data_IF_219257782753
#
_entry.id   IF_219257782753
#
_cell.length_a   1.000
_cell.length_b   1.000
_cell.length_c   1.000
_cell.angle_alpha   90.00
_cell.angle_beta   90.00
_cell.angle_gamma   90.00
#
_symmetry.space_group_name_H-M   'P 1'
#
loop_
_entity.id
_entity.type
_entity.pdbx_description
1 polymer ?
#
# COMPACT_ATOMS: atom_id res chain seq x y z
N UNK A 1 -14.75 20.59 -31.74
CA UNK A 1 -15.62 18.69 -31.43
C UNK A 1 -14.39 17.60 -31.26
N UNK A 2 -13.64 17.62 -32.40
CA UNK A 2 -12.32 16.45 -32.14
C UNK A 2 -11.53 16.95 -30.85
N UNK A 3 -10.70 17.89 -30.30
CA UNK A 3 -10.21 18.13 -29.16
C UNK A 3 -10.77 17.74 -28.25
N UNK A 4 -11.96 18.12 -28.10
CA UNK A 4 -12.97 17.16 -26.85
C UNK A 4 -12.78 16.05 -26.55
N UNK A 5 -13.38 15.34 -28.04
CA UNK A 5 -13.01 14.06 -27.62
C UNK A 5 -11.65 13.33 -27.40
N UNK A 6 -10.63 14.07 -27.96
CA UNK A 6 -9.36 13.64 -27.70
C UNK A 6 -9.12 13.45 -26.22
N UNK A 7 -9.57 15.20 -25.43
CA UNK A 7 -9.42 15.17 -24.27
C UNK A 7 -10.39 14.12 -22.83
N UNK A 8 -11.42 13.51 -23.64
CA UNK A 8 -12.56 12.52 -23.25
C UNK A 8 -11.70 11.42 -22.69
N UNK A 9 -11.51 10.95 -24.25
CA UNK A 9 -10.49 9.51 -24.12
C UNK A 9 -8.95 9.30 -23.47
N UNK A 10 -8.63 10.48 -23.20
CA UNK A 10 -7.43 10.80 -22.29
C UNK A 10 -7.64 10.72 -21.06
N UNK A 11 -8.45 10.89 -20.79
CA UNK A 11 -9.19 11.31 -19.54
C UNK A 11 -9.87 9.62 -18.64
N UNK A 12 -10.34 9.24 -19.65
CA UNK A 12 -11.37 7.79 -19.45
C UNK A 12 -9.37 6.97 -19.21
N UNK A 13 -8.47 6.88 -20.17
CA UNK A 13 -7.26 5.95 -20.19
C UNK A 13 -6.68 6.06 -18.57
N UNK A 14 -6.47 7.06 -18.16
CA UNK A 14 -6.14 7.65 -17.12
C UNK A 14 -6.56 7.30 -15.97
N UNK A 15 -7.89 7.35 -16.13
CA UNK A 15 -8.73 6.57 -15.23
C UNK A 15 -8.81 4.89 -14.79
N UNK A 16 -8.59 4.70 -15.76
CA UNK A 16 -8.74 2.94 -16.23
C UNK A 16 -7.91 2.54 -15.76
N UNK A 17 -5.97 3.37 -16.11
CA UNK A 17 -4.63 2.74 -15.79
C UNK A 17 -4.80 2.97 -13.92
N UNK A 18 -5.13 4.31 -13.47
CA UNK A 18 -6.02 4.16 -12.16
C UNK A 18 -6.20 3.16 -11.21
N UNK A 19 -7.52 2.58 -12.04
CA UNK A 19 -8.79 1.72 -11.35
C UNK A 19 -7.71 0.45 -11.32
N UNK A 20 -6.70 0.45 -12.61
CA UNK A 20 -6.09 -1.11 -12.59
C UNK A 20 -5.24 -1.29 -11.34
N UNK A 21 -4.37 0.27 -11.18
CA UNK A 21 -3.57 0.45 -10.06
C UNK A 21 -4.16 0.04 -9.13
N UNK A 22 -5.24 0.46 -8.58
CA UNK A 22 -5.84 0.18 -7.40
C UNK A 22 -6.12 -1.40 -7.35
N UNK A 23 -6.37 -1.91 -7.87
CA UNK A 23 -6.74 -3.35 -7.91
C UNK A 23 -5.65 -4.23 -8.21
N UNK A 24 -4.60 -4.02 -8.37
CA UNK A 24 -3.44 -4.53 -8.39
C UNK A 24 -2.63 -4.40 -6.83
N UNK A 25 -3.23 -2.87 -6.43
CA UNK A 25 -2.89 -2.92 -4.79
C UNK A 25 -3.41 -3.86 -3.65
N UNK A 26 -5.07 -4.08 -4.17
CA UNK A 26 -5.72 -4.73 -2.89
C UNK A 26 -5.51 -5.67 -2.94
N UNK A 27 -4.80 -6.66 -4.39
CA UNK A 27 -4.55 -7.80 -4.07
C UNK A 27 -2.96 -8.15 -3.33
N UNK A 28 -2.51 -7.53 -3.93
CA UNK A 28 -0.89 -7.38 -3.29
C UNK A 28 -1.14 -7.02 -1.80
N UNK A 29 -2.08 -6.41 -1.43
CA UNK A 29 -2.65 -6.22 0.23
C UNK A 29 -2.87 -7.00 0.76
N UNK A 30 -4.34 -8.13 0.33
CA UNK A 30 -4.85 -9.30 0.24
C UNK A 30 -3.87 -10.53 0.83
N UNK A 31 -3.77 -10.35 -0.29
CA UNK A 31 -2.18 -11.71 -0.58
C UNK A 31 -0.94 -11.30 0.68
N UNK A 32 -0.54 -10.05 1.60
CA UNK A 32 0.16 -9.90 2.52
C UNK A 32 -0.30 -10.53 3.23
N UNK A 33 -1.80 -9.77 4.21
CA UNK A 33 -2.57 -10.24 5.17
C UNK A 33 -2.51 -11.88 4.93
N UNK A 34 -3.32 -12.54 3.89
CA UNK A 34 -3.87 -14.01 4.00
C UNK A 34 -2.05 -14.60 4.53
N UNK A 35 -1.12 -14.40 3.79
CA UNK A 35 0.09 -15.40 3.92
C UNK A 35 0.59 -15.06 5.11
N UNK A 36 0.95 -13.77 5.75
CA UNK A 36 1.25 -13.59 6.76
C UNK A 36 0.73 -14.52 8.01
N UNK A 37 -0.52 -14.27 8.09
CA UNK A 37 -1.34 -14.39 8.96
C UNK A 37 -1.65 -16.01 9.19
N UNK A 38 -1.64 -17.21 7.46
CA UNK A 38 -1.11 -18.35 7.72
C UNK A 38 0.27 -18.90 8.30
N UNK A 39 1.39 -18.02 8.05
CA UNK A 39 2.70 -18.32 8.48
C UNK A 39 2.75 -18.28 9.85
N UNK A 40 2.04 -17.19 10.29
CA UNK A 40 2.13 -16.25 11.82
C UNK A 40 1.14 -17.80 12.71
N UNK A 41 0.40 -18.44 11.86
CA UNK A 41 -0.69 -19.24 12.51
C UNK A 41 0.11 -20.96 12.53
N UNK A 42 0.85 -20.87 11.37
CA UNK A 42 1.56 -22.05 11.60
C UNK A 42 2.66 -22.39 12.34
N UNK A 43 3.34 -21.36 12.57
CA UNK A 43 3.93 -21.48 13.84
C UNK A 43 3.53 -21.44 15.06
N UNK A 44 2.81 -20.05 15.25
CA UNK A 44 1.73 -21.02 16.90
C UNK A 44 1.06 -22.31 16.72
N UNK A 45 0.67 -22.88 16.28
CA UNK A 45 0.33 -24.23 16.05
C UNK A 45 1.68 -25.00 16.42
N UNK A 46 2.72 -24.48 15.65
CA UNK A 46 3.61 -25.64 16.17
C UNK A 46 4.92 -25.48 17.72
N UNK A 47 4.98 -24.26 17.83
CA UNK A 47 5.20 -23.47 19.35
C UNK A 47 4.45 -24.64 19.90
N UNK A 48 2.98 -24.57 20.00
CA UNK A 48 2.15 -25.30 21.18
C UNK A 48 2.39 -26.45 21.13
N UNK A 49 2.54 -27.00 20.10
CA UNK A 49 2.75 -29.11 20.04
C UNK A 49 4.09 -28.92 20.76
N UNK A 50 5.13 -28.16 20.70
CA UNK A 50 6.14 -28.18 21.14
C UNK A 50 6.71 -27.99 22.61
N UNK A 51 5.66 -27.45 23.41
CA UNK A 51 5.33 -27.47 24.51
C UNK A 51 6.58 -25.56 24.63
N UNK A 52 6.83 -25.14 23.81
CA UNK A 52 7.75 -23.91 23.71
C UNK A 52 7.08 -22.65 24.60
N UNK A 53 7.47 -21.98 25.50
CA UNK A 53 7.21 -20.46 25.75
C UNK A 53 6.66 -19.89 24.53
N UNK A 54 5.76 -18.89 24.88
CA UNK A 54 4.97 -17.56 23.65
C UNK A 54 6.65 -17.01 23.77
N UNK A 55 7.38 -17.00 24.85
CA UNK A 55 8.19 -15.88 24.74
C UNK A 55 9.79 -17.00 23.68
N UNK A 56 9.66 -18.08 24.08
CA UNK A 56 10.80 -18.30 22.32
C UNK A 56 10.04 -18.40 21.17
N UNK A 57 8.61 -18.83 20.88
CA UNK A 57 8.03 -18.51 19.87
C UNK A 57 7.62 -17.31 18.75
N UNK A 58 7.92 -15.93 20.03
CA UNK A 58 7.85 -14.64 19.86
C UNK A 58 8.98 -14.37 19.13
N UNK A 59 9.84 -14.79 20.06
CA UNK A 59 11.53 -14.47 19.90
C UNK A 59 12.34 -14.83 18.78
N UNK A 60 11.66 -15.77 17.80
CA UNK A 60 11.79 -16.16 16.52
C UNK A 60 11.57 -15.18 15.61
N UNK A 61 13.39 -14.39 15.29
CA UNK A 61 13.61 -12.59 14.28
C UNK A 61 12.88 -13.20 12.86
N UNK A 62 12.83 -14.03 12.71
CA UNK A 62 12.37 -14.97 11.12
C UNK A 62 10.84 -14.34 10.98
N UNK A 63 9.93 -14.45 11.86
CA UNK A 63 8.61 -13.81 11.95
C UNK A 63 8.91 -12.25 11.34
N UNK A 64 9.25 -11.70 12.04
CA UNK A 64 8.94 -10.00 11.69
C UNK A 64 9.88 -9.64 10.57
N UNK A 65 10.99 -10.57 10.51
CA UNK A 65 11.86 -10.34 9.14
C UNK A 65 10.44 -10.62 7.86
N UNK A 66 9.89 -11.70 7.85
CA UNK A 66 8.91 -11.62 6.80
C UNK A 66 7.70 -10.59 6.50
N UNK A 67 7.50 -10.30 7.66
CA UNK A 67 6.50 -8.77 8.03
C UNK A 67 7.10 -7.57 7.26
N UNK A 68 8.31 -7.53 7.90
CA UNK A 68 8.92 -6.22 7.65
C UNK A 68 9.47 -5.84 6.34
N UNK A 69 9.76 -7.10 5.69
CA UNK A 69 10.54 -6.97 4.19
C UNK A 69 9.27 -7.02 3.15
N UNK A 70 8.41 -8.01 3.10
CA UNK A 70 7.18 -7.30 2.77
C UNK A 70 6.51 -6.47 2.88
N UNK A 71 6.00 -5.56 4.42
CA UNK A 71 5.76 -4.23 4.73
C UNK A 71 6.33 -3.27 3.58
N UNK A 72 7.71 -3.20 3.74
CA UNK A 72 8.45 -2.23 3.22
C UNK A 72 7.74 -1.77 1.58
N UNK A 73 7.98 -3.19 1.10
CA UNK A 73 7.31 -3.06 -0.56
C UNK A 73 5.89 -2.85 -0.67
N UNK A 74 4.74 -3.41 0.34
CA UNK A 74 3.63 -2.76 -0.01
C UNK A 74 3.67 -1.28 0.74
N UNK A 75 4.19 -0.68 1.55
CA UNK A 75 4.27 0.91 1.74
C UNK A 75 4.77 1.89 0.64
N UNK A 76 5.91 1.36 -0.36
CA UNK A 76 6.21 1.49 -1.36
C UNK A 76 5.18 1.90 -2.00
N UNK A 77 4.40 0.56 -2.27
CA UNK A 77 2.87 0.67 -3.16
C UNK A 77 2.00 1.43 -2.80
N UNK A 78 1.84 1.56 -1.50
CA UNK A 78 0.95 2.81 -1.07
C UNK A 78 1.26 3.89 -1.37
N UNK A 79 2.62 4.28 -1.73
CA UNK A 79 3.05 5.49 -1.72
C UNK A 79 2.91 5.67 -2.99
N UNK A 80 3.10 4.84 -3.93
CA UNK A 80 3.10 4.78 -5.11
C UNK A 80 1.32 5.30 -5.63
N UNK A 81 0.88 4.75 -5.38
CA UNK A 81 -0.62 4.99 -5.61
C UNK A 81 -1.31 6.31 -5.08
N UNK A 82 -1.64 5.90 -3.64
CA UNK A 82 -2.20 7.35 -2.65
C UNK A 82 -1.20 8.42 -2.55
N UNK A 83 0.09 8.34 -2.67
CA UNK A 83 0.67 9.69 -2.74
C UNK A 83 1.06 10.13 -2.12
N UNK A 84 1.66 11.47 -1.78
CA UNK A 84 1.42 12.59 0.00
C UNK A 84 -0.21 12.80 0.15
N UNK A 85 -0.88 12.49 -0.81
CA UNK A 85 -2.47 12.46 -0.54
C UNK A 85 -2.96 11.87 0.83
N UNK A 86 -2.58 10.56 0.44
CA UNK A 86 -2.91 9.72 2.22
C UNK A 86 -2.28 9.90 3.44
N UNK A 87 -0.79 10.39 3.79
CA UNK A 87 -0.34 11.14 4.73
C UNK A 87 -0.62 12.01 5.15
N UNK A 88 -0.70 13.02 4.17
CA UNK A 88 -0.59 14.82 4.17
C UNK A 88 -2.30 15.38 4.24
N UNK A 89 -3.13 14.50 3.85
CA UNK A 89 -4.82 14.74 3.24
C UNK A 89 -4.67 15.91 1.92
N UNK A 90 -5.64 15.91 1.60
CA UNK A 90 -6.16 16.90 0.38
C UNK A 90 -5.75 18.34 1.27
N UNK A 91 -5.95 18.64 2.48
CA UNK A 91 -5.50 20.06 2.35
C UNK A 91 -3.97 20.30 2.13
N UNK A 92 -3.15 19.97 2.56
CA UNK A 92 -1.94 20.16 2.24
C UNK A 92 -1.77 20.28 0.80
N UNK A 93 -2.51 19.52 -0.27
CA UNK A 93 -2.22 19.63 -1.77
C UNK A 93 -2.96 21.14 -1.96
N UNK A 94 -3.76 21.38 -2.14
CA UNK A 94 -5.16 22.46 -2.14
C UNK A 94 -3.55 23.40 -1.26
N UNK A 95 -3.32 23.70 -0.30
CA UNK A 95 -2.24 24.47 -0.09
C UNK A 95 -1.18 25.02 -0.72
N UNK A 96 -0.56 23.80 -1.09
CA UNK A 96 0.79 23.52 -1.87
C UNK A 96 0.25 24.55 -3.39
N UNK A 97 -0.40 24.06 -4.03
CA UNK A 97 -1.63 24.43 -5.34
C UNK A 97 -1.04 26.04 -5.12
N UNK A 98 -2.12 26.42 -3.93
CA UNK A 98 -2.17 27.96 -3.59
C UNK A 98 -0.92 28.34 -3.81
N UNK A 99 0.23 28.02 -3.29
CA UNK A 99 0.95 28.64 -2.67
C UNK A 99 2.50 28.87 -4.24
N UNK A 100 2.18 27.59 -4.60
CA UNK A 100 2.51 28.01 -6.49
C UNK A 100 1.61 28.98 -7.20
N UNK A 101 1.05 28.83 -7.00
CA UNK A 101 0.00 29.92 -7.92
C UNK A 101 0.08 31.44 -7.01
N UNK A 102 0.47 31.31 -5.93
CA UNK A 102 0.74 33.08 -5.20
C UNK A 102 2.14 33.39 -5.94
N UNK A 103 3.57 32.11 -5.99
CA UNK A 103 4.86 32.48 -6.45
C UNK A 103 4.73 33.54 -7.67
N UNK A 104 4.02 32.69 -8.15
CA UNK A 104 4.05 33.16 -10.25
C UNK A 104 3.06 34.26 -10.20
N UNK A 105 2.52 35.02 -9.35
CA UNK A 105 2.13 36.47 -9.52
C UNK A 105 3.18 37.21 -8.56
#
# INVERSE_FOLDING_TARGET
MEANNRLQEQKYIRAKKRVEELKGYYWHLVTYIIINLFLSGAQIIEGISENRTFETIFSDFGLYGVWIVWGIGLFFHTFKIFGFRFFLGNDWEEQKIKEIMNKNN
#
